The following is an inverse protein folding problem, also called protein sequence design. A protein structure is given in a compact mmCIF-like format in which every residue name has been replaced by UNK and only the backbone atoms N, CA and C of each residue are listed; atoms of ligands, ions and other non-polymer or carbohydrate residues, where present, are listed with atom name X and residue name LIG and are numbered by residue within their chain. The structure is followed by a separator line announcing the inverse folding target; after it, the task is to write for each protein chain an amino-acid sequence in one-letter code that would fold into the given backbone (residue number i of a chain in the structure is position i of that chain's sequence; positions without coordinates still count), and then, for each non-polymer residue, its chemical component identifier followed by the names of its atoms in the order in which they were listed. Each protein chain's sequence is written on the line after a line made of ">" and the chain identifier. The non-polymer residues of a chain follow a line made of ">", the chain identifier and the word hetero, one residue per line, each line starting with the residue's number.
data_IF_878452396045
#
_entry.id   IF_878452396045
#
_cell.length_a   1.000
_cell.length_b   1.000
_cell.length_c   1.000
_cell.angle_alpha   90.00
_cell.angle_beta   90.00
_cell.angle_gamma   90.00
#
_symmetry.space_group_name_H-M   'P 1'
#
loop_
_entity.id
_entity.type
_entity.pdbx_description
1 polymer ?
#
# COMPACT_ATOMS: atom_id res chain seq x y z
N UNK A 1 -39.85 -11.80 -44.99
CA UNK A 1 -39.79 -12.55 -43.69
C UNK A 1 -38.64 -11.68 -42.69
N UNK A 2 -39.15 -10.74 -41.94
CA UNK A 2 -38.20 -9.44 -41.35
C UNK A 2 -36.81 -10.23 -40.81
N UNK A 3 -35.97 -10.24 -40.68
CA UNK A 3 -34.57 -10.21 -40.10
C UNK A 3 -34.81 -9.28 -39.07
N UNK A 4 -35.19 -9.06 -37.81
CA UNK A 4 -35.23 -8.48 -36.66
C UNK A 4 -33.34 -8.01 -35.97
N UNK A 5 -33.77 -6.53 -36.13
CA UNK A 5 -32.70 -6.06 -35.12
C UNK A 5 -31.92 -7.00 -34.01
N UNK A 6 -30.47 -6.57 -34.90
CA UNK A 6 -29.58 -6.62 -33.63
C UNK A 6 -28.58 -5.45 -33.76
N UNK A 7 -28.60 -4.37 -34.20
CA UNK A 7 -27.77 -3.33 -33.99
C UNK A 7 -27.81 -2.84 -32.33
N UNK A 8 -29.09 -2.56 -31.98
CA UNK A 8 -29.52 -2.02 -30.70
C UNK A 8 -28.65 -2.74 -29.34
N UNK A 9 -28.29 -4.43 -29.71
CA UNK A 9 -28.12 -5.05 -28.61
C UNK A 9 -26.20 -4.44 -27.92
N UNK A 10 -25.63 -4.05 -28.73
CA UNK A 10 -24.08 -3.67 -28.47
C UNK A 10 -24.68 -1.96 -27.84
N UNK A 11 -25.22 -1.14 -28.57
CA UNK A 11 -25.32 0.62 -27.67
C UNK A 11 -25.72 0.03 -26.20
N UNK A 12 -26.43 -0.64 -26.31
CA UNK A 12 -27.05 -1.17 -24.95
C UNK A 12 -26.33 -1.43 -23.94
N UNK A 13 -24.98 -2.85 -24.53
CA UNK A 13 -24.20 -3.62 -23.86
C UNK A 13 -23.02 -2.78 -23.50
N UNK A 14 -22.50 -1.44 -24.52
CA UNK A 14 -21.73 -0.73 -24.44
C UNK A 14 -22.08 0.45 -23.59
N UNK A 15 -23.27 1.19 -23.34
CA UNK A 15 -23.62 2.41 -22.53
C UNK A 15 -23.88 1.31 -20.74
N UNK A 16 -24.72 0.37 -20.86
CA UNK A 16 -24.48 -0.61 -19.87
C UNK A 16 -22.61 -1.08 -19.38
N UNK A 17 -21.98 -0.84 -20.24
CA UNK A 17 -20.69 -1.63 -19.53
C UNK A 17 -19.46 -0.64 -19.06
N UNK A 18 -19.85 0.73 -20.11
CA UNK A 18 -18.72 1.69 -20.19
C UNK A 18 -19.24 3.10 -20.01
N UNK A 19 -20.43 3.31 -20.45
CA UNK A 19 -20.86 4.23 -19.88
C UNK A 19 -20.83 4.53 -18.19
N UNK A 20 -21.19 3.46 -17.23
CA UNK A 20 -20.56 4.03 -16.17
C UNK A 20 -19.30 3.83 -15.32
N UNK A 21 -18.50 3.30 -15.90
CA UNK A 21 -17.08 3.44 -16.01
C UNK A 21 -16.78 4.84 -16.87
N UNK A 22 -17.28 5.55 -17.92
CA UNK A 22 -16.62 6.68 -17.93
C UNK A 22 -17.51 7.88 -17.48
N UNK A 23 -18.51 7.27 -16.35
CA UNK A 23 -18.80 8.60 -15.47
C UNK A 23 -17.98 8.31 -14.08
N UNK A 24 -17.42 7.19 -13.55
CA UNK A 24 -16.58 6.67 -12.87
C UNK A 24 -15.66 8.02 -12.16
N UNK A 25 -15.43 8.79 -11.15
CA UNK A 25 -14.47 9.54 -10.92
C UNK A 25 -12.92 8.88 -10.76
N UNK A 26 -12.06 9.66 -11.02
CA UNK A 26 -10.63 9.45 -11.20
C UNK A 26 -10.09 9.25 -9.78
N UNK A 27 -10.91 8.56 -8.66
CA UNK A 27 -10.16 8.64 -7.32
C UNK A 27 -9.88 6.81 -7.17
N UNK A 28 -8.59 6.68 -7.11
CA UNK A 28 -8.06 5.99 -6.34
C UNK A 28 -8.57 5.58 -5.08
N UNK A 29 -9.58 4.64 -4.25
CA UNK A 29 -9.99 4.54 -3.47
C UNK A 29 -9.71 3.95 -2.48
N UNK A 30 -8.19 4.59 -1.85
CA UNK A 30 -7.03 4.34 -1.17
C UNK A 30 -6.90 5.09 -0.30
N UNK A 31 -7.66 5.30 0.48
CA UNK A 31 -7.35 6.34 1.92
C UNK A 31 -5.76 6.14 2.24
N UNK A 32 -5.46 7.17 2.70
CA UNK A 32 -4.10 7.26 3.29
C UNK A 32 -4.63 6.54 4.94
N UNK A 33 -3.94 6.17 5.77
CA UNK A 33 -3.79 5.28 6.96
C UNK A 33 -4.08 6.34 7.84
N UNK A 34 -5.55 6.26 8.51
CA UNK A 34 -5.61 7.77 9.48
C UNK A 34 -5.17 7.29 10.94
N UNK A 35 -4.78 5.87 11.45
CA UNK A 35 -4.12 5.66 12.64
C UNK A 35 -2.79 5.26 12.47
N UNK A 36 -1.66 4.98 13.14
CA UNK A 36 -0.78 4.55 13.22
C UNK A 36 -0.99 2.95 13.03
N UNK A 37 0.42 2.40 12.31
CA UNK A 37 0.50 0.82 12.07
C UNK A 37 0.65 -0.06 13.04
N UNK A 38 -0.45 -0.97 13.48
CA UNK A 38 -0.44 -2.38 14.57
C UNK A 38 1.27 -3.01 14.02
N UNK A 39 1.74 -3.03 15.84
CA UNK A 39 3.00 -4.10 15.76
C UNK A 39 2.73 -5.71 14.90
N UNK A 40 3.24 -5.71 14.11
CA UNK A 40 3.08 -6.90 13.96
C UNK A 40 4.36 -8.37 13.57
N UNK A 41 4.18 -9.11 14.82
CA UNK A 41 5.32 -10.55 14.49
C UNK A 41 4.90 -11.62 14.39
N UNK A 42 5.71 -12.27 13.61
CA UNK A 42 5.46 -13.83 12.86
C UNK A 42 5.34 -14.66 13.63
N UNK A 43 3.76 -15.46 13.82
CA UNK A 43 3.57 -16.38 14.88
C UNK A 43 4.38 -17.01 15.73
N UNK A 44 4.26 -17.27 17.08
CA UNK A 44 4.72 -18.40 17.92
C UNK A 44 6.07 -17.82 18.46
N UNK A 45 6.01 -18.38 19.94
CA UNK A 45 7.22 -17.91 20.71
C UNK A 45 8.57 -18.78 20.61
N UNK A 46 8.48 -19.93 18.97
CA UNK A 46 9.47 -20.53 19.22
C UNK A 46 10.21 -20.06 18.12
N UNK A 47 9.31 -19.23 17.32
CA UNK A 47 10.42 -18.59 16.24
C UNK A 47 10.65 -16.98 15.99
N UNK A 48 9.61 -16.61 17.43
CA UNK A 48 10.09 -15.22 17.75
C UNK A 48 11.72 -14.26 17.46
N UNK A 49 12.53 -15.54 17.82
CA UNK A 49 13.74 -15.30 17.88
C UNK A 49 14.67 -15.21 16.23
N UNK A 50 13.92 -16.19 15.15
CA UNK A 50 14.04 -15.58 14.03
C UNK A 50 13.41 -14.76 12.55
N UNK A 51 12.18 -13.72 13.35
CA UNK A 51 11.82 -12.93 12.42
C UNK A 51 12.19 -11.37 13.04
N UNK A 52 12.10 -10.84 12.19
CA UNK A 52 11.93 -8.88 12.46
C UNK A 52 10.77 -8.72 12.33
N UNK A 53 10.49 -7.89 13.32
CA UNK A 53 9.69 -7.12 13.81
C UNK A 53 9.37 -6.35 12.43
N UNK A 54 7.96 -6.07 12.36
CA UNK A 54 7.35 -4.91 10.86
C UNK A 54 6.02 -4.41 11.69
N UNK A 55 5.99 -3.08 11.08
CA UNK A 55 4.67 -2.29 11.69
C UNK A 55 3.50 -2.68 9.94
N UNK A 56 2.47 -2.73 10.29
CA UNK A 56 1.33 -3.62 9.26
C UNK A 56 -0.17 -2.37 9.65
N UNK A 57 -0.99 -1.95 8.47
CA UNK A 57 -2.38 -1.84 8.86
C UNK A 57 -3.08 -3.07 8.67
N UNK A 58 -2.69 -3.60 7.86
CA UNK A 58 -3.58 -4.96 7.60
C UNK A 58 -3.58 -6.06 8.93
N UNK A 59 -4.95 -6.26 9.00
CA UNK A 59 -5.49 -7.05 10.44
C UNK A 59 -4.75 -8.00 10.20
N UNK A 60 -4.87 -8.80 8.74
CA UNK A 60 -4.52 -10.27 8.58
C UNK A 60 -3.03 -10.65 8.97
N UNK A 61 -2.43 -9.83 8.53
CA UNK A 61 -1.14 -9.35 8.97
C UNK A 61 -0.99 -9.71 10.94
N UNK A 62 -1.45 -9.36 11.45
CA UNK A 62 -1.75 -8.94 12.96
C UNK A 62 -1.56 -10.15 13.48
N UNK A 63 -0.59 -10.95 13.85
CA UNK A 63 -0.69 -12.32 14.30
C UNK A 63 -0.71 -12.76 15.72
N UNK A 64 -0.60 -11.59 16.48
CA UNK A 64 -0.50 -11.55 18.09
C UNK A 64 -1.99 -10.87 18.71
N UNK A 65 -3.07 -11.51 18.81
CA UNK A 65 -3.92 -10.88 19.96
C UNK A 65 -5.04 -11.78 20.96
N UNK A 66 -4.31 -12.60 21.59
CA UNK A 66 -5.05 -13.57 22.70
C UNK A 66 -4.69 -12.99 23.67
N UNK A 67 -3.67 -12.15 23.65
CA UNK A 67 -4.26 -10.92 25.23
C UNK A 67 -3.37 -9.83 25.08
N UNK A 68 -4.04 -8.95 24.83
CA UNK A 68 -2.77 -7.53 25.00
C UNK A 68 -2.03 -7.40 25.90
N UNK A 69 -0.80 -6.86 25.52
CA UNK A 69 0.63 -6.90 26.67
C UNK A 69 -0.13 -6.26 27.82
N UNK A 70 0.46 -6.51 28.70
CA UNK A 70 0.61 -6.12 30.38
C UNK A 70 1.25 -4.65 29.93
N UNK A 71 0.66 -3.67 30.32
CA UNK A 71 1.02 -1.94 29.97
C UNK A 71 1.71 -2.19 31.28
N UNK A 72 1.45 -2.25 32.21
CA UNK A 72 2.08 -1.88 33.77
C UNK A 72 4.10 -2.47 33.33
N UNK A 73 3.79 -3.47 32.93
CA UNK A 73 5.07 -4.94 32.87
C UNK A 73 5.89 -3.98 31.65
N UNK A 74 5.41 -4.00 30.70
CA UNK A 74 5.81 -2.89 29.00
C UNK A 74 6.52 -1.80 29.66
N UNK A 75 5.67 -0.74 30.43
CA UNK A 75 6.22 0.47 30.84
C UNK A 75 7.41 -0.24 31.88
N UNK A 76 7.22 -0.95 32.88
CA UNK A 76 8.75 -1.13 33.66
C UNK A 76 9.94 -1.56 32.84
N UNK A 77 9.38 -2.64 32.05
CA UNK A 77 10.84 -3.17 30.74
C UNK A 77 11.10 -1.98 30.09
N UNK A 78 10.36 -1.06 29.72
CA UNK A 78 10.52 0.30 29.24
C UNK A 78 11.79 0.93 29.80
N UNK A 79 11.05 1.15 30.78
CA UNK A 79 12.27 2.20 32.33
C UNK A 79 12.96 1.13 32.62
N UNK A 80 13.14 0.12 32.46
CA UNK A 80 14.48 -0.56 33.36
C UNK A 80 15.74 -0.99 31.86
N UNK A 81 15.05 -0.59 30.59
CA UNK A 81 15.63 -0.83 29.69
C UNK A 81 16.36 0.63 28.83
N UNK A 82 16.07 1.90 29.83
CA UNK A 82 16.37 2.89 29.22
C UNK A 82 17.38 4.06 30.45
N UNK A 83 18.26 4.01 30.60
CA UNK A 83 19.82 5.34 29.98
C UNK A 83 18.92 6.33 29.06
N UNK A 84 19.51 7.23 29.02
CA UNK A 84 18.73 8.71 28.35
C UNK A 84 19.13 8.35 26.69
N UNK A 85 19.84 7.27 26.10
CA UNK A 85 20.41 7.69 24.94
C UNK A 85 19.71 6.39 24.17
N UNK A 86 19.16 5.46 24.23
CA UNK A 86 18.29 4.61 23.71
C UNK A 86 16.79 4.70 23.14
N UNK A 87 15.95 5.73 23.80
CA UNK A 87 15.03 6.66 23.06
C UNK A 87 14.99 6.47 21.74
N UNK A 88 16.22 7.52 21.35
CA UNK A 88 16.50 7.85 19.90
C UNK A 88 16.71 6.83 19.44
N UNK A 89 17.74 5.95 19.64
CA UNK A 89 17.44 4.77 18.62
C UNK A 89 16.28 3.96 18.72
N UNK A 90 15.64 3.63 19.49
CA UNK A 90 14.80 2.93 19.47
C UNK A 90 13.36 3.84 18.09
N UNK A 91 13.46 5.32 18.63
CA UNK A 91 12.46 6.09 17.79
C UNK A 91 13.28 6.45 15.99
N UNK A 92 14.48 6.33 15.52
CA UNK A 92 15.18 6.01 14.78
C UNK A 92 14.33 4.46 14.14
N UNK A 93 14.50 3.93 14.34
CA UNK A 93 14.15 2.61 14.11
C UNK A 93 12.26 2.62 13.72
N UNK A 94 11.81 2.80 14.52
CA UNK A 94 10.17 3.17 14.51
C UNK A 94 9.76 4.22 13.13
N UNK A 95 10.89 5.20 12.41
CA UNK A 95 10.24 5.95 11.86
C UNK A 95 10.97 5.06 10.30
N UNK A 96 11.72 4.54 10.22
CA UNK A 96 12.46 3.42 9.50
C UNK A 96 11.23 2.72 9.07
N UNK A 97 10.95 1.52 10.12
CA UNK A 97 9.82 1.09 9.89
C UNK A 97 8.46 1.51 9.20
N UNK A 98 8.17 2.38 10.03
CA UNK A 98 6.95 3.07 9.41
C UNK A 98 6.74 3.67 8.18
N UNK A 99 8.15 4.20 7.92
CA UNK A 99 8.66 4.69 6.59
C UNK A 99 8.01 3.60 5.39
N UNK A 100 8.48 2.22 5.54
CA UNK A 100 8.63 1.38 5.00
C UNK A 100 7.09 0.48 4.53
N UNK A 101 6.40 0.54 5.83
CA UNK A 101 5.26 0.39 6.19
C UNK A 101 4.02 1.03 5.23
N UNK A 102 4.70 1.81 5.11
CA UNK A 102 3.60 3.25 4.27
C UNK A 102 4.09 2.72 2.62
N UNK A 103 5.12 3.02 2.35
CA UNK A 103 6.15 2.71 1.15
C UNK A 103 5.30 1.18 0.48
N UNK A 104 5.48 0.19 1.32
CA UNK A 104 4.54 -1.00 1.00
C UNK A 104 2.87 -1.05 0.63
N UNK A 105 2.28 -0.90 2.32
CA UNK A 105 0.47 -0.55 2.26
C UNK A 105 -0.25 0.22 1.87
N UNK A 106 0.88 1.35 1.22
CA UNK A 106 0.05 2.63 1.01
C UNK A 106 0.51 3.02 -0.68
N UNK A 107 1.91 3.48 -0.82
CA UNK A 107 2.35 4.23 -1.69
C UNK A 107 2.03 2.98 -3.63
N UNK A 108 2.67 2.16 -2.93
CA UNK A 108 2.75 0.78 -3.81
C UNK A 108 1.30 0.03 -4.20
N UNK A 109 0.75 -0.01 -3.00
CA UNK A 109 -1.02 -0.37 -3.57
C UNK A 109 -1.30 0.50 -4.59
N UNK A 110 -1.23 1.84 -4.34
CA UNK A 110 -2.14 2.88 -5.02
C UNK A 110 -1.35 2.98 -6.43
N UNK A 111 0.11 2.57 -6.32
CA UNK A 111 0.52 2.64 -7.72
C UNK A 111 -0.22 1.49 -8.61
N UNK A 112 -0.37 0.02 -7.97
CA UNK A 112 -0.92 -1.12 -8.44
C UNK A 112 -2.14 -0.67 -9.32
N UNK A 113 -2.88 -0.14 -8.27
CA UNK A 113 -4.31 -0.42 -8.71
C UNK A 113 -4.80 0.91 -9.80
N UNK A 114 -3.75 1.74 -9.44
CA UNK A 114 -3.71 2.73 -10.85
C UNK A 114 -2.86 2.25 -12.16
N UNK A 115 -2.18 1.53 -12.07
CA UNK A 115 -1.33 0.85 -13.15
C UNK A 115 -2.72 -0.31 -13.72
N UNK A 116 -3.60 -1.26 -13.04
CA UNK A 116 -4.32 -1.46 -13.21
C UNK A 116 -6.10 -1.19 -14.05
N UNK A 117 -5.63 0.57 -13.45
CA UNK A 117 -7.04 0.86 -13.88
C UNK A 117 -6.70 1.09 -15.35
N UNK A 118 -5.61 1.41 -15.93
CA UNK A 118 -4.34 1.95 -16.90
C UNK A 118 -5.08 0.76 -18.39
N UNK A 119 -4.40 -0.53 -17.17
CA UNK A 119 -4.18 -1.64 -18.21
C UNK A 119 -6.02 -1.96 -18.60
N UNK A 120 -6.91 -1.83 -17.86
CA UNK A 120 -8.06 -1.98 -18.25
C UNK A 120 -8.34 -1.07 -19.34
N UNK A 121 -8.11 0.04 -19.24
CA UNK A 121 -8.59 1.49 -20.26
C UNK A 121 -7.94 1.05 -22.00
N UNK A 122 -6.62 0.37 -21.81
CA UNK A 122 -5.82 0.12 -23.05
C UNK A 122 -6.77 -0.81 -23.51
N UNK A 123 -6.98 -1.64 -22.48
CA UNK A 123 -7.43 -2.58 -23.44
C UNK A 123 -9.26 -2.46 -23.84
N UNK A 124 -9.95 -1.52 -23.51
CA UNK A 124 -11.58 -0.91 -23.45
C UNK A 124 -11.00 0.26 -25.19
N UNK A 125 -9.54 0.73 -24.97
CA UNK A 125 -9.38 1.43 -26.16
C UNK A 125 -8.97 0.75 -27.33
N UNK A 126 -8.48 -0.55 -26.77
CA UNK A 126 -8.11 -1.70 -28.50
C UNK A 126 -9.26 -2.51 -28.50
N UNK A 127 -10.27 -2.92 -27.78
CA UNK A 127 -11.90 -3.05 -28.24
C UNK A 127 -12.10 -2.20 -29.09
N UNK A 128 -12.49 -0.67 -28.76
CA UNK A 128 -13.15 0.29 -29.22
C UNK A 128 -12.23 0.42 -30.72
N UNK A 129 -11.25 0.32 -30.93
CA UNK A 129 -10.66 0.50 -32.03
C UNK A 129 -11.06 -0.62 -33.32
N UNK A 130 -10.63 -1.83 -32.76
CA UNK A 130 -11.37 -2.98 -33.52
C UNK A 130 -12.49 -2.84 -34.32
N UNK A 131 -13.77 -2.53 -33.47
CA UNK A 131 -14.83 -2.29 -33.72
C UNK A 131 -15.16 -1.23 -35.06
N UNK A 132 -15.06 0.36 -34.80
CA UNK A 132 -14.72 0.78 -35.21
C UNK A 132 -14.12 0.56 -36.66
N UNK A 133 -12.33 -0.43 -36.85
CA UNK A 133 -12.21 -0.60 -37.89
C UNK A 133 -12.98 -1.37 -39.10
N UNK A 134 -13.84 -2.33 -38.07
CA UNK A 134 -14.88 -3.60 -38.71
C UNK A 134 -15.98 -2.72 -39.23
N UNK A 135 -16.71 -2.00 -38.47
CA UNK A 135 -17.53 -0.88 -39.31
C UNK A 135 -17.20 -0.28 -40.98
N UNK A 136 -16.03 0.20 -40.44
CA UNK A 136 -15.57 0.76 -41.66
C UNK A 136 -15.02 -0.12 -43.07
N UNK A 137 -14.82 -0.95 -42.27
CA UNK A 137 -15.05 -2.22 -43.43
C UNK A 137 -15.77 -2.66 -44.42
N UNK A 138 -16.81 -2.54 -43.72
CA UNK A 138 -18.68 -3.08 -43.74
C UNK A 138 -19.39 -2.09 -44.64
N UNK A 139 -18.44 -0.78 -44.54
CA UNK A 139 -18.99 0.40 -45.78
C UNK A 139 -20.30 0.90 -45.41
N UNK A 140 -21.31 1.19 -44.57
CA UNK A 140 -23.05 1.04 -44.72
C UNK A 140 -23.28 2.26 -44.02
N UNK A 141 -22.83 2.48 -42.65
CA UNK A 141 -23.35 3.51 -41.88
C UNK A 141 -22.32 4.48 -41.15
N UNK A 142 -22.35 5.80 -41.82
CA UNK A 142 -21.37 7.04 -41.78
C UNK A 142 -21.71 7.51 -39.96
N UNK A 143 -22.98 7.52 -39.68
CA UNK A 143 -23.38 7.74 -38.41
C UNK A 143 -22.83 6.84 -36.85
N UNK A 144 -23.15 5.45 -37.72
CA UNK A 144 -22.66 4.24 -36.40
C UNK A 144 -20.95 4.67 -36.46
N UNK A 145 -20.32 4.94 -37.68
CA UNK A 145 -18.73 5.30 -38.01
C UNK A 145 -18.19 6.66 -36.48
N UNK A 146 -19.70 7.68 -36.74
CA UNK A 146 -19.08 8.82 -36.43
C UNK A 146 -19.21 8.96 -34.98
N UNK A 147 -20.28 7.88 -34.57
CA UNK A 147 -20.72 7.58 -32.83
C UNK A 147 -19.36 6.68 -32.61
N UNK A 148 -18.68 6.07 -32.90
CA UNK A 148 -17.81 4.89 -32.73
C UNK A 148 -16.40 5.51 -32.56
N UNK A 149 -16.45 6.46 -33.63
CA UNK A 149 -14.83 7.39 -33.31
C UNK A 149 -14.64 8.31 -32.07
N UNK A 150 -16.05 9.00 -31.99
CA UNK A 150 -16.50 9.80 -30.61
C UNK A 150 -15.92 9.18 -29.46
N UNK A 151 -16.59 7.50 -29.41
CA UNK A 151 -16.20 6.95 -28.23
C UNK A 151 -14.62 6.60 -28.14
N UNK A 152 -14.01 6.16 -29.09
CA UNK A 152 -12.53 5.65 -29.00
C UNK A 152 -12.19 7.18 -28.40
N UNK A 153 -12.05 8.29 -29.04
CA UNK A 153 -11.76 9.61 -28.55
C UNK A 153 -11.61 9.86 -26.64
N UNK A 154 -12.91 9.18 -26.28
CA UNK A 154 -12.81 9.50 -25.04
C UNK A 154 -12.37 8.54 -24.43
N UNK A 155 -12.63 7.40 -24.48
CA UNK A 155 -11.52 6.11 -24.23
C UNK A 155 -9.99 6.48 -23.94
N UNK A 156 -9.66 7.29 -25.39
CA UNK A 156 -8.29 7.63 -25.51
C UNK A 156 -7.86 8.76 -24.29
N UNK A 157 -9.00 9.59 -24.44
CA UNK A 157 -9.04 10.53 -23.30
C UNK A 157 -8.76 9.93 -22.03
N UNK A 158 -9.38 8.84 -21.35
CA UNK A 158 -9.02 7.74 -20.45
C UNK A 158 -7.62 7.47 -20.20
N UNK A 159 -7.18 7.00 -21.20
CA UNK A 159 -5.91 6.41 -21.05
C UNK A 159 -4.76 7.36 -20.82
N UNK A 160 -5.18 8.60 -21.39
CA UNK A 160 -4.04 9.46 -21.29
C UNK A 160 -4.14 10.11 -20.18
N UNK A 161 -5.18 10.37 -19.61
CA UNK A 161 -5.42 10.58 -17.89
C UNK A 161 -4.89 9.21 -16.75
N UNK A 162 -5.33 8.33 -17.21
CA UNK A 162 -4.96 7.23 -16.30
C UNK A 162 -3.19 7.12 -16.42
N UNK A 163 -2.66 7.39 -17.33
CA UNK A 163 -0.87 7.45 -17.40
C UNK A 163 -0.35 8.52 -16.48
N UNK A 164 -1.26 9.63 -16.91
CA UNK A 164 -0.57 10.65 -15.88
C UNK A 164 -0.98 10.38 -14.64
N UNK A 165 -1.81 9.85 -14.05
CA UNK A 165 -2.03 9.18 -12.74
C UNK A 165 -0.83 8.31 -12.32
N UNK A 166 -1.00 7.14 -12.96
CA UNK A 166 0.07 6.48 -13.12
C UNK A 166 1.76 7.00 -12.45
N UNK A 167 1.80 8.15 -13.67
CA UNK A 167 3.50 8.87 -13.63
C UNK A 167 3.45 9.78 -12.31
N UNK A 168 2.20 9.76 -11.31
CA UNK A 168 2.54 10.80 -10.20
C UNK A 168 2.38 9.96 -9.55
N UNK A 169 2.07 8.88 -9.28
CA UNK A 169 2.05 7.85 -8.42
C UNK A 169 3.18 7.09 -8.42
N UNK A 170 4.08 6.86 -9.32
CA UNK A 170 5.75 6.27 -9.47
C UNK A 170 6.21 7.72 -9.03
N UNK A 171 6.30 8.96 -9.24
CA UNK A 171 7.07 9.89 -8.96
C UNK A 171 6.85 9.76 -7.03
N UNK A 172 5.33 9.72 -6.36
CA UNK A 172 5.09 9.17 -5.42
C UNK A 172 5.87 8.19 -4.70
N UNK A 173 5.92 6.95 -4.97
CA UNK A 173 6.48 5.86 -4.29
C UNK A 173 7.83 5.97 -4.54
N UNK A 174 8.86 6.84 -6.08
CA UNK A 174 10.08 6.82 -5.19
C UNK A 174 10.86 7.62 -4.92
N UNK A 175 9.90 8.95 -4.25
CA UNK A 175 9.97 9.97 -3.49
C UNK A 175 10.20 9.19 -1.66
N UNK A 176 9.26 8.18 -1.60
CA UNK A 176 9.07 7.11 -0.63
C UNK A 176 9.97 5.77 -0.57
N UNK A 177 10.88 5.85 -1.34
CA UNK A 177 11.90 4.54 -1.61
C UNK A 177 13.01 5.18 -1.29
N UNK A 178 12.75 6.97 -1.31
CA UNK A 178 14.61 7.78 -1.19
C UNK A 178 14.15 8.02 -0.08
N UNK A 179 13.08 8.24 0.59
CA UNK A 179 12.91 8.30 2.17
C UNK A 179 13.36 7.20 3.44
N UNK A 180 12.41 5.80 2.58
CA UNK A 180 13.30 4.58 3.18
C UNK A 180 14.75 4.69 3.22
N UNK A 181 15.63 4.63 2.11
CA UNK A 181 16.92 4.20 2.16
C UNK A 181 18.10 5.06 2.78
N UNK A 182 17.42 6.31 3.17
CA UNK A 182 17.56 7.60 3.89
C UNK A 182 17.78 7.28 5.22
N UNK A 183 16.63 6.25 5.78
CA UNK A 183 16.13 6.31 7.23
C UNK A 183 17.32 4.86 7.81
N UNK A 184 17.41 4.16 6.34
CA UNK A 184 17.70 2.68 6.61
C UNK A 184 19.00 2.83 7.62
N UNK A 185 19.81 3.70 6.59
CA UNK A 185 21.04 3.25 7.60
C UNK A 185 21.26 3.95 9.08
N UNK A 186 20.51 5.01 9.84
CA UNK A 186 20.36 5.73 10.22
C UNK A 186 19.26 4.55 10.95
N UNK A 187 18.76 3.53 11.08
CA UNK A 187 18.02 2.76 11.50
C UNK A 187 18.92 1.37 11.95
N UNK A 188 19.78 0.85 11.08
CA UNK A 188 20.99 -0.22 11.08
C UNK A 188 21.65 0.32 12.24
N UNK A 189 22.43 1.80 12.08
CA UNK A 189 23.25 1.85 13.20
C UNK A 189 22.71 2.08 14.67
N UNK A 190 21.18 2.37 14.53
CA UNK A 190 20.54 2.48 15.88
C UNK A 190 20.18 0.98 16.21
N UNK A 191 20.05 0.14 15.77
CA UNK A 191 20.00 -1.47 15.70
C UNK A 191 21.18 -1.63 16.38
N UNK A 192 22.31 -1.91 15.98
CA UNK A 192 23.92 -1.99 16.25
C UNK A 192 24.42 -1.33 17.31
N UNK A 193 23.80 0.16 17.70
CA UNK A 193 24.12 0.37 19.01
C UNK A 193 22.68 -0.37 20.17
N UNK A 194 22.00 -0.49 19.84
CA UNK A 194 20.99 -1.43 20.98
C UNK A 194 21.51 -2.53 21.13
N UNK A 195 22.37 -3.39 20.25
CA UNK A 195 22.82 -4.34 20.11
C UNK A 195 23.98 -4.55 21.17
N UNK A 196 24.82 -3.40 21.05
CA UNK A 196 26.20 -3.72 21.55
C UNK A 196 26.46 -3.10 22.77
N UNK A 197 25.57 -2.29 23.41
CA UNK A 197 25.11 -1.48 24.97
C UNK A 197 24.27 -3.31 25.53
N UNK A 198 24.52 -4.42 25.33
CA UNK A 198 23.72 -5.04 26.15
C UNK A 198 24.83 -6.36 25.74
N UNK A 199 25.59 -6.35 25.78
CA UNK A 199 26.75 -7.48 25.87
C UNK A 199 27.13 -7.76 27.21
N UNK A 200 26.43 -8.68 28.11
CA UNK A 200 26.19 -9.21 29.12
C UNK A 200 28.25 -8.59 30.59
N UNK A 201 27.81 -7.90 31.19
CA UNK A 201 28.37 -8.26 32.45
C UNK A 201 28.08 -9.49 32.91
N UNK A 202 29.20 -10.86 33.18
CA UNK A 202 28.24 -12.14 33.28
C UNK A 202 27.42 -12.46 34.41
N UNK A 203 26.64 -11.49 34.95
CA UNK A 203 25.53 -11.98 36.09
C UNK A 203 24.01 -11.72 36.04
N UNK A 204 23.49 -11.48 35.13
CA UNK A 204 22.75 -11.22 34.80
C UNK A 204 21.43 -11.76 33.49
N UNK A 205 21.56 -13.14 33.88
CA UNK A 205 21.01 -13.39 32.55
C UNK A 205 19.41 -13.76 32.71
N UNK A 206 18.81 -12.23 32.38
CA UNK A 206 17.59 -12.08 31.52
C UNK A 206 18.15 -11.33 30.29
N UNK A 207 18.31 -11.69 29.69
CA UNK A 207 18.45 -11.55 28.18
C UNK A 207 17.22 -11.38 27.51
N UNK A 208 16.67 -10.37 27.72
CA UNK A 208 15.40 -9.44 27.11
C UNK A 208 15.93 -8.98 26.43
N UNK A 209 16.18 -9.94 25.02
CA UNK A 209 15.88 -9.63 23.13
C UNK A 209 15.68 -7.91 23.01
N UNK A 210 17.02 -7.81 22.15
CA UNK A 210 16.89 -6.32 21.50
C UNK A 210 15.77 -6.54 20.27
N UNK A 211 15.30 -7.67 19.79
CA UNK A 211 14.03 -7.30 18.91
C UNK A 211 12.61 -7.59 19.59
N UNK A 212 12.33 -7.66 21.12
CA UNK A 212 12.02 -7.75 21.95
C UNK A 212 11.63 -6.41 22.91
N UNK A 213 12.51 -5.38 22.45
CA UNK A 213 12.57 -4.04 23.32
C UNK A 213 11.96 -3.12 21.93
N UNK A 214 12.40 -3.24 20.46
CA UNK A 214 11.58 -3.12 19.74
C UNK A 214 10.80 -3.09 19.55
N UNK A 215 10.07 -4.18 20.00
CA UNK A 215 8.50 -4.81 19.89
C UNK A 215 7.83 -4.17 20.76
N UNK A 216 8.09 -3.63 22.08
CA UNK A 216 7.92 -3.04 23.51
C UNK A 216 7.18 -1.91 23.13
N UNK A 217 8.52 -0.98 22.18
CA UNK A 217 8.56 0.22 22.12
C UNK A 217 7.34 0.56 21.23
N UNK A 218 7.44 -0.10 19.80
CA UNK A 218 6.22 0.25 19.14
C UNK A 218 5.05 -0.04 19.60
N UNK A 219 4.65 -1.29 20.03
CA UNK A 219 3.31 -1.03 20.68
C UNK A 219 3.33 -0.20 21.59
N UNK A 220 3.94 0.61 22.75
CA UNK A 220 3.69 1.52 23.66
C UNK A 220 3.20 3.01 22.63
N UNK A 221 4.27 3.11 21.53
CA UNK A 221 3.83 4.28 20.03
C UNK A 221 2.42 4.21 19.80
N UNK A 222 2.10 3.02 19.70
CA UNK A 222 1.01 2.92 18.99
C UNK A 222 -0.27 2.91 20.29
N UNK A 223 -0.15 2.75 21.08
CA UNK A 223 -1.19 2.83 22.38
C UNK A 223 -1.25 4.24 22.76
N UNK A 224 -0.15 5.48 22.63
CA UNK A 224 -0.17 6.66 23.04
C UNK A 224 -0.50 7.55 21.72
N UNK A 225 -0.77 6.91 20.27
CA UNK A 225 -0.99 7.58 19.37
C UNK A 225 -2.49 7.23 19.43
N UNK A 226 -3.12 6.46 19.92
CA UNK A 226 -4.24 6.43 19.81
C UNK A 226 -5.29 7.42 20.69
N UNK A 227 -4.52 7.49 22.08
CA UNK A 227 -4.90 8.71 23.14
C UNK A 227 -5.01 9.81 22.68
N UNK A 228 -4.53 10.37 21.63
CA UNK A 228 -4.43 12.08 21.32
C UNK A 228 -5.54 12.00 20.16
#
# INVERSE_FOLDING_TARGET
>A
MSASSQPDAFAEAWKRSVSHKLDAGTGLDIPHPRKPPGVSIFATHELAHANKTYLTWKPEHMLWRVSGPDLPKMQQTLIDLMPEDNFEQLEKVYQYLYAVAELEEYHKVRLAEAITQLEEWKHVAKDARARLDALKITGGDYVAVAWHDAILDKVQGRVILWADIVAQEQKGVRRQESKVDKLEASASEAMDLLKQRREPTLEQRSSTDVGWCVTVYLTARENAEIKC
#
